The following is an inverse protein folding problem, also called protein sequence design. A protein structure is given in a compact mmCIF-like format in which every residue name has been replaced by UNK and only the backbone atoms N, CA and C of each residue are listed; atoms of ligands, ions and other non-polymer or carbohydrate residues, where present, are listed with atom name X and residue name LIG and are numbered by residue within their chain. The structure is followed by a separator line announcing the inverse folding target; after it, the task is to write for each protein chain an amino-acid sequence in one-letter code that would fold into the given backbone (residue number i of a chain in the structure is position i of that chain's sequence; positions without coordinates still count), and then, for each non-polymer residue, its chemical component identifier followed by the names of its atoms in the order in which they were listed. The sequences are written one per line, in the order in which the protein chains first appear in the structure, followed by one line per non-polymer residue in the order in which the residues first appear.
data_IF_818771352945
#
_entry.id   IF_818771352945
#
_cell.length_a   1.000
_cell.length_b   1.000
_cell.length_c   1.000
_cell.angle_alpha   90.00
_cell.angle_beta   90.00
_cell.angle_gamma   90.00
#
_symmetry.space_group_name_H-M   'P 1'
#
loop_
_entity.id
_entity.type
_entity.pdbx_description
1 polymer ?
#
# COMPACT_ATOMS: atom_id res chain seq x y z
N UNK A 1 17.05 22.39 33.44
CA UNK A 1 17.25 23.18 32.34
C UNK A 1 18.75 23.85 32.15
N UNK A 2 18.62 23.44 30.41
CA UNK A 2 19.95 23.55 29.51
C UNK A 2 21.64 22.81 30.15
N UNK A 3 21.65 21.41 29.36
CA UNK A 3 22.70 21.23 29.29
C UNK A 3 23.53 21.59 27.80
N UNK A 4 24.48 22.17 27.76
CA UNK A 4 24.94 22.64 26.39
C UNK A 4 26.09 21.85 25.67
N UNK A 5 25.78 21.85 24.73
CA UNK A 5 26.88 20.67 23.83
C UNK A 5 26.82 21.23 22.21
N UNK A 6 27.83 21.91 22.37
CA UNK A 6 28.59 22.85 21.34
C UNK A 6 29.17 21.55 20.36
N UNK A 7 28.62 21.36 19.37
CA UNK A 7 29.63 21.11 17.99
C UNK A 7 30.86 19.88 18.08
N UNK A 8 30.88 19.09 16.83
CA UNK A 8 31.95 19.24 15.97
C UNK A 8 31.17 19.32 14.61
N UNK A 9 31.26 19.67 13.38
CA UNK A 9 33.19 20.21 12.47
C UNK A 9 33.88 18.48 12.27
N UNK A 10 33.45 17.97 11.07
CA UNK A 10 34.23 18.86 9.86
C UNK A 10 34.01 17.05 8.44
N UNK A 11 33.75 17.31 7.74
CA UNK A 11 34.14 15.98 6.94
C UNK A 11 34.25 17.12 5.69
N UNK A 12 35.29 17.24 5.03
CA UNK A 12 36.31 18.05 4.15
C UNK A 12 35.51 17.25 2.62
N UNK A 13 34.97 18.23 1.63
CA UNK A 13 34.93 17.96 -0.11
C UNK A 13 36.51 17.67 -0.07
N UNK A 14 36.39 16.72 -1.19
CA UNK A 14 37.20 16.89 -2.33
C UNK A 14 36.67 16.28 -3.43
N UNK A 15 36.66 16.95 -4.32
CA UNK A 15 36.74 17.37 -6.18
C UNK A 15 37.61 17.09 -7.24
N UNK A 16 37.41 16.22 -7.96
CA UNK A 16 38.52 16.22 -9.00
C UNK A 16 37.60 15.12 -9.97
N UNK A 17 37.21 15.65 -11.03
CA UNK A 17 37.47 15.48 -12.49
C UNK A 17 38.16 14.38 -13.62
N UNK A 18 37.55 14.08 -14.63
CA UNK A 18 36.94 14.96 -15.58
C UNK A 18 36.66 14.13 -17.10
N UNK A 19 35.65 14.71 -17.37
CA UNK A 19 35.04 13.91 -18.94
C UNK A 19 34.86 12.21 -19.63
N UNK A 20 33.75 12.61 -19.86
CA UNK A 20 32.96 12.16 -20.87
C UNK A 20 33.51 10.31 -21.75
N UNK A 21 32.52 10.09 -22.03
CA UNK A 21 32.25 8.82 -23.34
C UNK A 21 32.19 7.63 -23.13
N UNK A 22 30.24 7.83 -23.27
CA UNK A 22 29.72 7.01 -23.71
C UNK A 22 30.43 5.78 -24.66
N UNK A 23 30.18 4.34 -24.63
CA UNK A 23 30.44 3.38 -25.71
C UNK A 23 31.64 3.39 -25.61
N UNK A 24 32.15 2.06 -25.33
CA UNK A 24 32.83 0.94 -25.84
C UNK A 24 32.33 -0.26 -24.88
N UNK A 25 31.70 -0.87 -25.45
CA UNK A 25 31.10 -2.62 -24.60
C UNK A 25 32.24 -3.69 -25.11
N UNK A 26 32.72 -4.17 -23.66
CA UNK A 26 32.80 -5.59 -23.91
C UNK A 26 34.57 -5.67 -24.00
N UNK A 27 35.41 -5.80 -23.06
CA UNK A 27 36.39 -6.66 -22.93
C UNK A 27 35.86 -7.09 -21.35
N UNK A 28 35.60 -8.37 -20.87
CA UNK A 28 36.38 -9.94 -20.43
C UNK A 28 36.96 -9.60 -19.00
N UNK A 29 35.90 -9.50 -18.42
CA UNK A 29 35.67 -10.99 -17.70
C UNK A 29 36.40 -11.48 -16.68
N UNK A 30 36.99 -11.22 -15.18
CA UNK A 30 36.83 -12.71 -14.64
C UNK A 30 36.53 -11.35 -12.79
N UNK A 31 36.07 -12.53 -12.44
CA UNK A 31 36.31 -12.87 -10.60
C UNK A 31 35.23 -11.94 -9.77
N UNK A 32 34.83 -13.03 -9.22
CA UNK A 32 34.57 -12.88 -7.44
C UNK A 32 32.70 -12.09 -7.33
N UNK A 33 32.08 -13.23 -6.86
CA UNK A 33 30.45 -13.31 -6.64
C UNK A 33 30.60 -11.94 -5.40
N UNK A 34 29.89 -11.01 -5.40
CA UNK A 34 29.25 -10.74 -4.04
C UNK A 34 27.37 -10.77 -4.20
N UNK A 35 27.65 -11.96 -3.39
CA UNK A 35 26.25 -12.58 -3.86
C UNK A 35 24.91 -12.09 -3.38
N UNK A 36 24.59 -10.96 -3.01
CA UNK A 36 23.51 -10.27 -2.95
C UNK A 36 23.03 -9.49 -3.68
N UNK A 37 23.27 -9.19 -5.10
CA UNK A 37 22.99 -7.95 -5.51
C UNK A 37 21.87 -8.63 -7.08
N UNK A 38 21.96 -9.56 -7.42
CA UNK A 38 21.13 -10.06 -8.37
C UNK A 38 19.92 -10.43 -8.13
N UNK A 39 19.30 -10.22 -6.98
CA UNK A 39 18.42 -11.14 -7.00
C UNK A 39 16.58 -10.43 -6.45
N UNK A 40 16.95 -8.67 -6.65
CA UNK A 40 16.10 -8.00 -6.14
C UNK A 40 15.59 -6.96 -7.13
N UNK A 41 15.84 -7.49 -8.31
CA UNK A 41 15.07 -7.44 -9.56
C UNK A 41 14.42 -8.21 -10.74
N UNK A 42 14.48 -9.17 -10.59
CA UNK A 42 14.02 -10.39 -11.18
C UNK A 42 12.76 -11.42 -10.76
N UNK A 43 11.70 -10.45 -9.80
CA UNK A 43 10.15 -10.93 -9.72
C UNK A 43 9.58 -9.58 -10.72
N UNK A 44 9.46 -10.56 -11.80
CA UNK A 44 8.18 -10.01 -12.80
C UNK A 44 6.75 -10.79 -12.03
N UNK A 45 6.50 -10.09 -10.97
CA UNK A 45 5.36 -10.00 -10.47
C UNK A 45 4.35 -9.10 -11.29
N UNK A 46 3.49 -10.16 -12.06
CA UNK A 46 2.59 -9.51 -12.84
C UNK A 46 1.62 -8.42 -12.48
N UNK A 47 1.37 -6.89 -13.09
CA UNK A 47 0.91 -6.62 -12.26
C UNK A 47 -0.51 -6.32 -11.51
N UNK A 48 -1.11 -7.53 -12.39
CA UNK A 48 -2.30 -7.33 -11.90
C UNK A 48 -2.00 -8.95 -10.29
N UNK A 49 -1.17 -9.18 -9.87
CA UNK A 49 -0.46 -9.71 -9.07
C UNK A 49 -0.31 -8.44 -7.32
N UNK A 50 0.05 -7.63 -8.33
CA UNK A 50 0.49 -6.20 -6.98
C UNK A 50 -0.95 -5.53 -6.96
N UNK A 51 -1.71 -5.88 -7.50
CA UNK A 51 -3.26 -5.20 -7.62
C UNK A 51 -3.65 -5.69 -6.25
N UNK A 52 -4.11 -7.07 -6.16
CA UNK A 52 -4.51 -8.05 -4.85
C UNK A 52 -3.79 -7.94 -3.56
N UNK A 53 -2.21 -8.27 -3.86
CA UNK A 53 -1.77 -8.07 -2.86
C UNK A 53 -1.82 -6.83 -1.57
N UNK A 54 -1.88 -5.90 -2.64
CA UNK A 54 -2.42 -4.12 -1.73
C UNK A 54 -3.70 -3.95 -0.83
N UNK A 55 -4.72 -5.15 -1.20
CA UNK A 55 -6.10 -4.93 -0.45
C UNK A 55 -5.98 -5.98 0.99
N UNK A 56 -6.46 -5.05 1.98
CA UNK A 56 -6.47 -6.21 3.39
C UNK A 56 -6.91 -7.59 3.14
N UNK A 57 -6.70 -8.14 3.63
CA UNK A 57 -6.72 -9.76 3.49
C UNK A 57 -8.39 -10.02 3.89
N UNK A 58 -9.25 -9.47 4.69
CA UNK A 58 -10.61 -9.83 5.09
C UNK A 58 -11.36 -9.17 4.13
N UNK A 59 -11.15 -8.59 2.98
CA UNK A 59 -11.95 -7.58 1.85
C UNK A 59 -12.52 -9.02 1.30
N UNK A 60 -14.27 -8.94 0.86
CA UNK A 60 -14.24 -9.67 -0.11
C UNK A 60 -13.93 -9.02 -1.46
N UNK A 61 -12.94 -10.01 -1.92
CA UNK A 61 -12.79 -9.56 -3.68
C UNK A 61 -13.88 -9.10 -4.46
N UNK A 62 -13.45 -8.44 -5.29
CA UNK A 62 -14.89 -7.17 -5.70
C UNK A 62 -15.56 -8.25 -7.27
N UNK A 63 -14.86 -9.23 -7.43
CA UNK A 63 -15.62 -10.31 -8.43
C UNK A 63 -16.41 -11.32 -7.59
N UNK A 64 -16.13 -11.28 -6.66
CA UNK A 64 -17.23 -12.46 -5.28
C UNK A 64 -18.87 -11.30 -4.71
N UNK A 65 -18.04 -10.28 -5.02
CA UNK A 65 -19.47 -9.35 -4.60
C UNK A 65 -20.48 -8.94 -5.75
N UNK A 66 -21.17 -9.78 -5.56
CA UNK A 66 -22.30 -9.70 -6.69
C UNK A 66 -23.69 -9.03 -5.88
N UNK A 67 -23.91 -8.96 -5.19
CA UNK A 67 -24.95 -8.22 -4.11
C UNK A 67 -24.78 -6.84 -3.02
N UNK A 68 -25.16 -6.64 -2.63
CA UNK A 68 -24.80 -5.70 -1.46
C UNK A 68 -25.33 -6.40 -0.11
N UNK A 69 -24.02 -6.63 0.37
CA UNK A 69 -24.35 -7.66 1.75
C UNK A 69 -25.32 -7.22 2.88
N UNK A 70 -26.10 -6.04 2.59
CA UNK A 70 -27.00 -5.40 3.47
C UNK A 70 -28.18 -5.37 2.77
N UNK A 71 -28.86 -4.85 1.88
CA UNK A 71 -30.25 -4.80 0.96
C UNK A 71 -30.16 -5.56 -0.50
N UNK A 72 -28.95 -6.70 -0.03
CA UNK A 72 -29.57 -7.72 -1.24
C UNK A 72 -29.27 -6.85 -2.91
N UNK A 73 -29.47 -5.77 -2.80
CA UNK A 73 -29.67 -5.11 -4.48
C UNK A 73 -28.28 -6.01 -5.35
N UNK A 74 -28.71 -6.14 -6.47
CA UNK A 74 -27.53 -6.66 -7.14
C UNK A 74 -26.71 -5.57 -7.81
N UNK A 75 -25.44 -5.62 -8.23
CA UNK A 75 -24.74 -4.76 -7.99
C UNK A 75 -24.48 -4.80 -9.92
N UNK A 76 -24.13 -3.44 -10.32
CA UNK A 76 -24.27 -3.28 -12.24
C UNK A 76 -23.67 -2.07 -11.97
N UNK A 77 -23.33 -1.91 -13.69
CA UNK A 77 -22.27 -0.77 -14.43
C UNK A 77 -22.67 0.46 -13.39
N UNK A 78 -24.34 1.04 -13.04
CA UNK A 78 -24.46 2.32 -12.82
C UNK A 78 -24.82 2.06 -11.34
N UNK A 79 -24.09 1.42 -10.46
CA UNK A 79 -24.28 0.80 -9.13
C UNK A 79 -22.29 0.44 -8.51
N UNK A 80 -21.88 1.42 -8.13
CA UNK A 80 -20.62 0.67 -7.78
C UNK A 80 -20.71 0.26 -6.17
N UNK A 81 -19.83 -0.64 -6.66
CA UNK A 81 -19.34 -1.56 -5.03
C UNK A 81 -18.38 -0.77 -4.38
N UNK A 82 -18.80 -0.63 -2.91
CA UNK A 82 -17.65 -0.16 -1.76
C UNK A 82 -17.66 -1.24 -0.36
N UNK A 83 -16.40 -1.28 0.18
CA UNK A 83 -16.39 -2.11 0.91
C UNK A 83 -16.06 -1.42 2.55
N UNK A 84 -16.53 -2.28 3.10
CA UNK A 84 -17.01 -1.47 4.98
C UNK A 84 -15.67 -1.62 5.00
N UNK A 85 -14.83 -0.67 5.84
CA UNK A 85 -13.57 -0.98 6.35
C UNK A 85 -13.41 -2.44 7.43
N UNK A 86 -14.34 -2.17 8.19
CA UNK A 86 -14.32 -3.31 9.81
C UNK A 86 -15.06 -4.28 9.13
N UNK A 87 -15.75 -4.97 7.96
CA UNK A 87 -16.06 -6.01 8.09
C UNK A 87 -15.65 -6.68 6.97
N UNK A 88 -15.22 -5.88 5.60
CA UNK A 88 -14.50 -5.96 4.87
C UNK A 88 -15.61 -6.80 3.80
N UNK A 89 -16.71 -6.86 3.98
CA UNK A 89 -18.14 -6.84 3.20
C UNK A 89 -18.24 -5.87 2.06
N UNK A 90 -18.72 -6.35 0.71
CA UNK A 90 -19.12 -5.04 -0.09
C UNK A 90 -20.89 -4.61 -0.04
N UNK A 91 -21.25 -3.61 -0.10
CA UNK A 91 -22.30 -2.44 -0.18
C UNK A 91 -22.57 -1.36 -1.09
N UNK A 92 -23.08 -1.11 -1.15
CA UNK A 92 -24.33 -0.31 -1.65
C UNK A 92 -23.75 0.89 -1.22
N UNK A 93 -23.80 2.75 -2.05
CA UNK A 93 -23.48 3.63 -1.17
C UNK A 93 -24.45 3.92 -0.08
N UNK A 94 -25.87 3.70 -0.33
CA UNK A 94 -27.35 3.48 0.48
C UNK A 94 -26.88 2.95 2.32
N UNK A 95 -26.49 1.99 1.82
CA UNK A 95 -25.90 0.97 2.99
C UNK A 95 -24.79 0.93 3.87
N UNK A 96 -23.60 1.71 3.23
CA UNK A 96 -22.65 2.41 3.56
C UNK A 96 -22.09 3.86 3.52
N UNK A 97 -23.25 4.88 4.02
CA UNK A 97 -22.99 5.99 3.75
C UNK A 97 -22.00 6.82 4.64
N UNK A 98 -21.81 6.16 6.12
CA UNK A 98 -20.72 6.97 6.96
C UNK A 98 -19.38 6.65 7.13
N UNK A 99 -18.68 7.38 7.48
CA UNK A 99 -17.70 7.19 7.80
C UNK A 99 -17.18 7.04 9.62
N UNK A 100 -16.37 6.10 9.93
CA UNK A 100 -15.83 5.89 11.05
C UNK A 100 -14.44 5.32 11.63
N UNK A 101 -13.27 5.74 12.19
CA UNK A 101 -12.23 5.16 12.42
C UNK A 101 -12.47 3.59 12.90
N UNK A 102 -11.64 3.15 12.43
CA UNK A 102 -11.53 1.02 12.62
C UNK A 102 -10.38 0.93 12.61
N UNK A 103 -9.50 1.68 14.41
CA UNK A 103 -8.08 1.41 14.78
C UNK A 103 -7.57 0.01 14.80
N UNK A 104 -8.82 -0.99 15.03
CA UNK A 104 -8.15 -2.20 15.00
C UNK A 104 -7.98 -2.97 13.66
N UNK A 105 -7.88 -2.24 12.39
CA UNK A 105 -7.54 -2.31 11.40
C UNK A 105 -6.81 -1.58 10.90
N UNK A 106 -6.28 -0.85 11.69
CA UNK A 106 -5.23 0.23 11.17
C UNK A 106 -5.79 1.72 10.23
N UNK A 107 -7.19 1.74 10.73
CA UNK A 107 -7.57 3.25 9.88
C UNK A 107 -7.70 3.71 11.12
N UNK A 108 -7.04 4.69 11.40
CA UNK A 108 -6.94 5.79 12.18
C UNK A 108 -7.95 7.26 11.97
N UNK A 109 -8.03 7.47 11.09
CA UNK A 109 -8.46 8.88 10.40
C UNK A 109 -10.26 7.98 9.69
N UNK A 110 -11.23 8.83 10.22
CA UNK A 110 -12.94 8.26 9.35
C UNK A 110 -12.90 8.10 8.21
N UNK A 111 -13.35 6.48 7.90
CA UNK A 111 -12.87 5.16 6.41
C UNK A 111 -14.53 4.88 6.65
N UNK A 112 -15.09 4.48 5.58
CA UNK A 112 -16.24 4.19 4.77
C UNK A 112 -16.52 2.81 5.94
N UNK A 113 -17.68 2.65 6.65
CA UNK A 113 -18.32 1.61 7.22
C UNK A 113 -20.00 1.45 7.07
N UNK A 114 -20.48 -0.20 6.64
CA UNK A 114 -21.45 -0.47 7.16
C UNK A 114 -22.25 0.39 7.54
N UNK A 115 -23.76 0.15 7.52
CA UNK A 115 -24.49 0.79 8.57
C UNK A 115 -24.42 -0.29 10.11
N UNK A 116 -24.48 -1.40 9.88
CA UNK A 116 -24.41 -2.22 10.88
C UNK A 116 -22.97 -2.29 12.05
N UNK A 117 -21.80 -1.92 11.20
CA UNK A 117 -20.64 -1.45 11.95
C UNK A 117 -20.71 -0.44 12.54
N UNK A 118 -21.15 0.94 11.63
CA UNK A 118 -21.02 1.84 12.52
C UNK A 118 -22.19 2.03 13.83
N UNK A 119 -22.91 0.96 13.90
CA UNK A 119 -23.60 0.49 15.36
C UNK A 119 -23.19 0.30 16.17
N UNK A 120 -22.14 -1.03 16.02
CA UNK A 120 -21.57 -1.29 17.33
C UNK A 120 -20.59 0.17 18.21
N UNK A 121 -20.74 -0.64 19.38
CA UNK A 121 -20.41 0.22 20.90
C UNK A 121 -18.89 0.17 20.69
N UNK A 122 -18.10 1.36 21.03
CA UNK A 122 -16.48 1.20 21.49
C UNK A 122 -16.09 1.33 20.14
N UNK A 123 -14.39 1.16 20.00
CA UNK A 123 -13.64 1.40 19.04
C UNK A 123 -13.42 0.20 18.08
N UNK A 124 -13.92 0.42 16.65
CA UNK A 124 -13.83 -0.85 15.90
C UNK A 124 -12.31 -1.50 14.92
#
# INVERSE_FOLDING_TARGET
MAVPFSLPTDVTEVQADDEGGTLIARKVGEAVQNTLGAVVTAIDIPLGLVKDAARPAYWVPDHEILHCHNCRKEFSIKLSKHHCRACGQGFCDECSHDRRAVPSRGWDHPVRVCFNCNKKPGDL
#
